data_IF_396914551677
#
_entry.id   IF_396914551677
#
_cell.length_a   1.000
_cell.length_b   1.000
_cell.length_c   1.000
_cell.angle_alpha   90.00
_cell.angle_beta   90.00
_cell.angle_gamma   90.00
#
_symmetry.space_group_name_H-M   'P 1'
#
loop_
_entity.id
_entity.type
_entity.pdbx_description
1 polymer ?
#
# COMPACT_ATOMS: atom_id res chain seq x y z
N UNK A 1 -26.08 3.24 -6.15
CA UNK A 1 -26.58 4.42 -5.41
C UNK A 1 -26.46 6.05 -6.28
N UNK A 2 -27.40 6.12 -6.69
CA UNK A 2 -28.15 7.19 -7.11
C UNK A 2 -27.28 8.69 -6.40
N UNK A 3 -26.01 9.07 -7.05
CA UNK A 3 -25.11 10.39 -6.29
C UNK A 3 -26.20 11.85 -6.33
N UNK A 4 -26.85 12.15 -7.54
CA UNK A 4 -28.28 12.93 -7.67
C UNK A 4 -29.82 12.09 -7.61
N UNK A 5 -30.16 12.00 -6.34
CA UNK A 5 -31.13 10.76 -5.79
C UNK A 5 -32.26 11.43 -7.06
N UNK A 6 -33.20 10.75 -7.22
CA UNK A 6 -34.42 9.93 -8.58
C UNK A 6 -35.68 11.67 -7.96
N UNK A 7 -35.38 12.00 -6.46
CA UNK A 7 -36.73 12.21 -6.53
C UNK A 7 -36.61 13.88 -6.55
N UNK A 8 -34.89 14.34 -6.55
CA UNK A 8 -34.34 15.05 -6.75
C UNK A 8 -34.13 15.69 -8.14
N UNK A 9 -34.89 14.85 -9.09
CA UNK A 9 -34.52 15.03 -10.75
C UNK A 9 -33.40 14.10 -10.99
N UNK A 10 -32.46 13.21 -10.68
CA UNK A 10 -31.62 12.41 -11.15
C UNK A 10 -31.95 11.61 -12.11
N UNK A 11 -31.07 10.72 -12.71
CA UNK A 11 -31.39 10.01 -13.60
C UNK A 11 -30.78 8.37 -13.36
N UNK A 12 -30.79 7.59 -14.10
CA UNK A 12 -30.64 6.22 -13.93
C UNK A 12 -29.11 5.74 -15.16
N UNK A 13 -28.74 6.82 -16.07
CA UNK A 13 -26.96 7.48 -16.21
C UNK A 13 -26.04 6.86 -15.41
N UNK A 14 -25.20 6.04 -16.30
CA UNK A 14 -23.90 5.93 -15.31
C UNK A 14 -23.11 6.16 -14.91
N UNK A 15 -23.53 8.01 -15.62
CA UNK A 15 -22.53 8.69 -14.34
C UNK A 15 -23.06 9.49 -13.13
N UNK A 16 -24.59 8.96 -12.65
CA UNK A 16 -25.16 9.15 -11.69
C UNK A 16 -25.12 7.65 -10.83
N UNK A 17 -24.30 6.83 -10.54
CA UNK A 17 -24.66 5.86 -10.63
C UNK A 17 -23.12 5.64 -9.56
N UNK A 18 -23.10 5.61 -8.25
CA UNK A 18 -22.06 5.46 -7.22
C UNK A 18 -21.94 4.59 -6.94
N UNK A 19 -20.69 3.48 -6.88
CA UNK A 19 -20.54 2.17 -6.12
C UNK A 19 -20.51 2.70 -4.55
N UNK A 20 -21.24 1.97 -3.83
CA UNK A 20 -21.35 2.20 -2.12
C UNK A 20 -21.95 0.68 -1.56
N UNK A 21 -21.58 1.30 -0.10
CA UNK A 21 -22.14 -0.46 0.73
C UNK A 21 -23.55 0.21 1.25
N UNK A 22 -24.67 -1.20 1.11
CA UNK A 22 -25.81 -0.79 1.87
C UNK A 22 -25.79 0.39 2.98
N UNK A 23 -25.22 0.61 3.59
CA UNK A 23 -25.46 1.34 4.95
C UNK A 23 -24.83 2.88 4.67
N UNK A 24 -23.75 3.08 3.69
CA UNK A 24 -23.84 4.69 2.97
C UNK A 24 -25.11 4.92 2.30
N UNK A 25 -25.60 3.83 0.84
CA UNK A 25 -26.32 4.56 0.60
C UNK A 25 -28.05 4.71 1.28
N UNK A 26 -28.42 3.85 2.29
CA UNK A 26 -29.54 4.60 3.08
C UNK A 26 -29.12 5.39 4.50
N UNK A 27 -27.73 5.92 4.93
CA UNK A 27 -27.37 7.24 5.52
C UNK A 27 -27.37 8.32 4.18
N UNK A 28 -26.98 8.28 3.15
CA UNK A 28 -27.10 8.90 2.06
C UNK A 28 -28.81 9.95 1.89
N UNK A 29 -29.56 8.56 1.60
CA UNK A 29 -30.85 8.47 1.24
C UNK A 29 -31.31 9.39 -0.03
N UNK A 30 -32.14 9.96 -0.02
CA UNK A 30 -32.43 11.25 -0.78
C UNK A 30 -31.63 12.51 -0.59
N UNK A 31 -30.99 13.13 0.12
CA UNK A 31 -30.06 13.87 0.35
C UNK A 31 -29.71 14.60 -0.76
N UNK A 32 -30.06 15.96 -1.53
CA UNK A 32 -29.55 16.04 -2.12
C UNK A 32 -29.41 18.08 -1.57
N UNK A 33 -27.91 18.91 -1.38
CA UNK A 33 -28.25 19.70 -0.73
C UNK A 33 -28.68 21.00 -2.00
N UNK A 34 -29.21 22.04 -0.89
CA UNK A 34 -30.29 22.74 -1.45
C UNK A 34 -29.28 24.12 -1.43
N UNK A 35 -29.90 25.37 -2.54
CA UNK A 35 -28.93 26.31 -3.06
C UNK A 35 -27.69 27.15 -1.76
N UNK A 36 -28.57 27.33 -0.46
CA UNK A 36 -28.00 27.46 1.02
C UNK A 36 -27.27 26.63 1.32
N UNK A 37 -27.49 25.30 1.33
CA UNK A 37 -26.48 24.53 1.36
C UNK A 37 -25.28 24.53 0.92
N UNK A 38 -25.72 24.53 -0.33
CA UNK A 38 -24.30 24.64 -1.45
C UNK A 38 -23.68 25.72 -1.12
N UNK A 39 -23.78 27.03 -1.05
CA UNK A 39 -23.34 28.18 -0.11
C UNK A 39 -22.42 28.08 0.74
N UNK A 40 -23.12 27.36 2.15
CA UNK A 40 -22.15 26.53 3.04
C UNK A 40 -20.81 25.92 2.90
N UNK A 41 -21.29 24.91 1.70
CA UNK A 41 -20.16 24.09 1.16
C UNK A 41 -20.89 22.65 1.90
N UNK A 42 -22.00 22.16 2.26
CA UNK A 42 -22.50 20.70 3.05
C UNK A 42 -22.91 20.39 1.47
N UNK A 43 -21.91 19.91 0.97
CA UNK A 43 -22.24 19.13 -0.51
C UNK A 43 -21.34 17.69 -0.07
N UNK A 44 -22.38 16.66 -0.85
CA UNK A 44 -21.12 15.22 -0.73
C UNK A 44 -20.21 14.92 -1.98
N UNK A 45 -19.63 14.74 -1.50
CA UNK A 45 -18.31 15.03 -2.95
C UNK A 45 -18.64 13.56 -3.72
N UNK A 46 -18.45 13.02 -4.62
CA UNK A 46 -18.55 12.55 -5.97
C UNK A 46 -17.18 11.57 -5.81
N UNK A 47 -16.97 10.13 -5.85
CA UNK A 47 -16.07 9.64 -5.63
C UNK A 47 -15.13 9.72 -7.17
N UNK A 48 -14.95 9.92 -8.35
CA UNK A 48 -15.30 9.58 -9.52
C UNK A 48 -15.14 11.34 -9.70
N UNK A 49 -15.13 12.23 -9.39
CA UNK A 49 -15.41 13.50 -10.25
C UNK A 49 -14.93 14.34 -9.30
N UNK A 50 -15.00 14.33 -8.45
CA UNK A 50 -14.45 15.58 -7.10
C UNK A 50 -12.70 14.73 -6.18
N UNK A 51 -11.90 15.72 -6.23
CA UNK A 51 -10.36 15.52 -5.97
C UNK A 51 -10.90 15.51 -4.28
N UNK A 52 -11.14 13.97 -3.84
CA UNK A 52 -11.32 13.44 -2.31
C UNK A 52 -9.80 13.91 -1.54
N UNK A 53 -8.42 13.93 -2.53
CA UNK A 53 -7.77 14.57 -1.22
C UNK A 53 -7.45 15.93 -1.18
N UNK A 54 -7.66 16.83 -2.01
CA UNK A 54 -8.28 18.10 -1.62
C UNK A 54 -9.33 18.22 -0.12
N UNK A 55 -9.96 17.23 -0.56
CA UNK A 55 -10.77 17.78 0.72
C UNK A 55 -10.83 16.56 2.19
N UNK A 56 -9.95 15.76 2.07
CA UNK A 56 -10.23 14.53 2.74
C UNK A 56 -9.20 14.17 3.25
N UNK A 57 -7.89 13.78 4.66
CA UNK A 57 -7.02 13.33 5.33
C UNK A 57 -7.00 12.34 6.18
N UNK A 58 -6.78 10.87 5.36
CA UNK A 58 -6.26 10.02 6.39
C UNK A 58 -5.17 9.71 7.42
N UNK A 59 -5.78 9.71 8.66
CA UNK A 59 -4.53 10.04 9.55
C UNK A 59 -4.10 8.81 9.56
N UNK A 60 -3.03 8.04 10.30
CA UNK A 60 -2.26 7.17 10.83
C UNK A 60 -3.31 6.27 11.74
N UNK A 61 -4.09 6.66 12.29
CA UNK A 61 -4.80 5.76 13.43
C UNK A 61 -6.89 5.37 12.56
N UNK A 62 -6.12 6.01 11.60
CA UNK A 62 -8.04 4.87 10.34
C UNK A 62 -9.03 6.02 10.17
N UNK A 63 -8.73 7.43 10.83
CA UNK A 63 -9.63 8.44 11.07
C UNK A 63 -9.11 8.91 9.88
N UNK A 64 -10.58 9.69 8.95
CA UNK A 64 -10.71 10.76 8.21
C UNK A 64 -10.80 11.85 8.66
N UNK A 65 -9.80 13.31 8.50
CA UNK A 65 -10.32 14.14 8.58
C UNK A 65 -10.71 15.52 7.68
N UNK A 66 -11.51 15.76 7.54
CA UNK A 66 -12.00 17.07 6.80
C UNK A 66 -10.55 18.12 6.93
N UNK A 67 -10.19 18.38 5.53
CA UNK A 67 -8.99 19.21 4.99
C UNK A 67 -10.39 20.87 4.92
N UNK A 68 -11.48 20.77 4.64
CA UNK A 68 -12.49 21.75 4.49
C UNK A 68 -13.26 21.29 4.87
N UNK A 69 -14.71 22.45 4.85
CA UNK A 69 -15.94 22.53 5.06
C UNK A 69 -17.00 21.11 4.61
N UNK A 70 -17.02 21.12 3.23
CA UNK A 70 -17.64 20.10 2.22
C UNK A 70 -16.72 18.79 2.60
N UNK A 71 -15.56 18.40 3.31
CA UNK A 71 -14.54 17.11 3.68
C UNK A 71 -15.14 17.09 5.11
N UNK A 72 -15.52 17.96 5.74
CA UNK A 72 -16.04 17.72 7.17
C UNK A 72 -17.35 17.30 6.77
N UNK A 73 -18.37 18.00 6.15
CA UNK A 73 -19.74 17.64 6.23
C UNK A 73 -19.70 16.21 5.56
N UNK A 74 -19.08 15.65 4.55
CA UNK A 74 -18.66 14.63 4.06
C UNK A 74 -18.59 13.64 4.56
N UNK A 75 -17.73 13.58 5.54
CA UNK A 75 -17.62 12.71 6.55
C UNK A 75 -18.53 12.28 7.86
N UNK A 76 -19.00 13.45 7.80
CA UNK A 76 -20.16 13.60 9.25
C UNK A 76 -21.66 12.56 8.35
N UNK A 77 -21.58 13.69 7.79
CA UNK A 77 -23.49 13.32 6.81
C UNK A 77 -22.97 11.16 6.81
N UNK A 78 -22.35 10.75 5.68
CA UNK A 78 -21.67 9.43 5.63
C UNK A 78 -21.43 8.45 6.90
N UNK A 79 -21.26 9.35 7.56
CA UNK A 79 -20.80 8.48 9.49
C UNK A 79 -19.64 7.27 8.73
N UNK A 80 -18.57 8.11 7.97
CA UNK A 80 -17.08 7.85 7.30
C UNK A 80 -15.84 6.91 8.20
N UNK A 81 -16.27 7.41 9.60
CA UNK A 81 -15.68 7.69 10.54
C UNK A 81 -16.22 6.42 11.79
N UNK A 82 -16.97 5.85 11.39
CA UNK A 82 -17.99 4.70 12.03
C UNK A 82 -16.69 3.63 12.31
N UNK A 83 -16.92 2.86 13.69
CA UNK A 83 -15.64 1.78 13.90
C UNK A 83 -15.30 1.02 13.55
N UNK A 84 -16.56 0.51 12.36
CA UNK A 84 -15.88 -0.69 11.40
C UNK A 84 -14.88 -0.49 10.29
N UNK A 85 -14.99 1.03 9.67
CA UNK A 85 -14.45 1.17 8.79
C UNK A 85 -13.24 1.97 9.15
N UNK A 86 -13.23 2.41 10.32
CA UNK A 86 -11.78 2.93 11.10
C UNK A 86 -11.27 1.63 11.33
N UNK A 87 -11.66 0.49 11.48
CA UNK A 87 -11.06 -0.55 12.36
C UNK A 87 -10.06 -1.52 10.67
N UNK A 88 -11.06 -1.23 9.59
CA UNK A 88 -10.69 -1.72 8.47
C UNK A 88 -9.70 -0.89 7.63
N UNK A 89 -9.50 0.27 7.81
CA UNK A 89 -7.99 1.36 7.39
C UNK A 89 -7.17 0.94 7.90
N UNK A 90 -7.23 1.06 9.44
CA UNK A 90 -6.20 1.02 9.99
C UNK A 90 -5.44 -0.91 9.65
N UNK A 91 -6.53 -2.14 9.64
CA UNK A 91 -6.36 -3.15 9.15
C UNK A 91 -5.06 -3.37 8.00
N UNK A 92 -5.84 -2.43 6.62
CA UNK A 92 -4.84 -1.86 5.82
C UNK A 92 -3.98 -1.29 5.82
N UNK A 93 -3.74 -0.19 6.59
CA UNK A 93 -2.56 0.16 7.08
C UNK A 93 -1.20 -0.67 7.55
N UNK A 94 -1.98 -1.35 8.47
CA UNK A 94 -0.59 -2.36 9.03
C UNK A 94 -0.26 -3.40 7.81
N UNK A 95 -1.23 -4.08 6.94
CA UNK A 95 -1.09 -4.83 5.79
C UNK A 95 0.16 -4.00 5.16
N UNK A 96 0.20 -3.04 4.74
CA UNK A 96 0.71 -2.40 3.67
C UNK A 96 2.30 -1.88 4.50
N UNK A 97 2.28 -1.41 5.59
CA UNK A 97 3.37 -1.64 6.41
C UNK A 97 4.36 -3.10 6.17
N UNK A 98 3.35 -3.75 6.90
CA UNK A 98 4.08 -5.53 6.54
C UNK A 98 4.08 -5.87 5.74
N UNK A 99 3.83 -5.67 4.50
CA UNK A 99 4.29 -5.90 2.89
C UNK A 99 5.55 -5.12 2.52
N UNK A 100 5.41 -3.97 2.79
CA UNK A 100 6.69 -3.11 2.92
C UNK A 100 8.13 -3.61 3.16
N UNK A 101 7.78 -4.04 4.61
CA UNK A 101 8.58 -4.48 5.27
C UNK A 101 9.45 -5.82 5.20
N UNK A 102 8.20 -6.54 4.53
CA UNK A 102 8.76 -8.27 3.79
C UNK A 102 9.50 -7.76 2.40
N UNK A 103 8.92 -6.94 1.48
CA UNK A 103 9.76 -6.80 0.15
C UNK A 103 11.37 -5.98 0.70
N UNK A 104 11.27 -4.95 1.76
CA UNK A 104 12.72 -4.45 2.15
C UNK A 104 13.44 -6.02 2.67
N UNK A 105 13.22 -6.76 3.50
CA UNK A 105 13.66 -7.70 3.86
C UNK A 105 14.24 -9.07 2.93
N UNK A 106 13.37 -8.80 1.52
CA UNK A 106 13.65 -10.00 0.36
C UNK A 106 14.51 -9.22 -0.15
N UNK A 107 14.92 -7.72 -0.63
CA UNK A 107 15.56 -7.19 -1.33
C UNK A 107 17.29 -7.15 -0.31
N UNK A 108 17.19 -6.84 0.56
CA UNK A 108 18.43 -7.25 1.97
C UNK A 108 19.18 -8.50 1.95
N UNK A 109 18.02 -9.69 1.77
CA UNK A 109 18.57 -10.80 1.22
C UNK A 109 18.74 -11.14 0.57
N UNK A 110 18.23 -10.82 -0.73
CA UNK A 110 18.93 -11.00 -1.91
C UNK A 110 20.42 -10.23 -1.95
N UNK A 111 20.75 -9.43 -1.28
CA UNK A 111 22.15 -8.93 -1.62
C UNK A 111 22.68 -9.44 -0.91
N UNK A 112 22.58 -10.15 0.17
CA UNK A 112 23.06 -10.63 1.00
C UNK A 112 23.83 -12.18 0.59
N UNK A 113 22.92 -12.89 -0.33
CA UNK A 113 23.07 -14.24 -0.83
C UNK A 113 24.49 -13.54 -1.81
N UNK A 114 23.92 -12.61 -3.02
CA UNK A 114 25.34 -12.30 -3.80
C UNK A 114 26.19 -12.13 -3.40
N UNK A 115 26.47 -11.31 -1.89
CA UNK A 115 27.63 -11.11 -1.50
C UNK A 115 28.40 -12.49 -1.06
N UNK A 116 27.84 -13.00 -0.63
CA UNK A 116 28.04 -14.16 0.36
C UNK A 116 28.89 -15.65 -1.16
N UNK A 117 27.72 -15.23 -1.87
CA UNK A 117 28.49 -16.31 -3.54
C UNK A 117 29.51 -15.81 -3.85
N UNK A 118 29.85 -14.50 -3.71
CA UNK A 118 31.55 -13.56 -4.32
C UNK A 118 32.19 -13.80 -3.13
N UNK A 119 32.41 -13.76 -2.10
CA UNK A 119 33.34 -14.30 -0.78
C UNK A 119 33.38 -15.72 -1.12
N UNK A 120 32.87 -16.77 -1.33
CA UNK A 120 32.96 -17.92 -1.45
C UNK A 120 33.75 -18.18 -3.14
N UNK A 121 33.56 -17.70 -3.94
CA UNK A 121 33.94 -17.48 -5.44
C UNK A 121 36.02 -17.10 -5.01
N UNK A 122 36.36 -15.99 -4.16
CA UNK A 122 37.25 -15.79 -3.95
C UNK A 122 38.31 -17.04 -3.13
N UNK A 123 37.52 -16.96 -1.96
CA UNK A 123 37.52 -17.85 -0.91
C UNK A 123 38.30 -19.36 -1.71
N UNK A 124 37.30 -19.78 -3.05
CA UNK A 124 37.83 -20.57 -3.57
C UNK A 124 39.28 -20.23 -4.48
N UNK A 125 39.13 -19.48 -5.40
CA UNK A 125 40.10 -18.80 -6.09
C UNK A 125 41.45 -18.81 -5.63
N UNK A 126 41.41 -18.42 -4.05
CA UNK A 126 42.66 -18.21 -3.31
C UNK A 126 43.15 -19.50 -3.01
N UNK A 127 42.69 -20.62 -2.91
CA UNK A 127 42.87 -22.18 -2.34
C UNK A 127 43.19 -23.07 -2.81
N UNK A 128 42.36 -22.39 -4.05
CA UNK A 128 43.15 -23.65 -5.57
C UNK A 128 44.20 -24.21 -5.53
N UNK A 129 45.36 -22.76 -5.87
CA UNK A 129 46.55 -22.55 -6.11
C UNK A 129 47.72 -23.59 -5.33
N UNK A 130 46.97 -23.30 -3.89
CA UNK A 130 47.72 -24.28 -2.42
C UNK A 130 47.23 -25.39 -2.32
N UNK A 131 46.34 -25.61 -2.94
CA UNK A 131 45.94 -27.43 -3.34
C UNK A 131 46.74 -27.80 -4.19
N UNK A 132 47.13 -27.21 -5.13
CA UNK A 132 47.76 -27.62 -6.71
C UNK A 132 49.58 -27.62 -5.93
N UNK A 133 50.30 -26.88 -5.32
CA UNK A 133 51.34 -26.75 -4.82
C UNK A 133 51.97 -28.01 -3.61
N UNK A 134 50.41 -27.84 -3.02
CA UNK A 134 50.55 -29.04 -1.91
C UNK A 134 51.00 -30.36 -2.76
N UNK A 135 49.74 -30.54 -3.41
CA UNK A 135 49.75 -31.84 -4.27
C UNK A 135 51.28 -31.96 -5.11
N UNK A 136 52.07 -30.55 -6.02
CA UNK A 136 53.20 -30.67 -6.61
C UNK A 136 54.23 -31.10 -5.62
N UNK A 137 54.43 -30.31 -4.54
CA UNK A 137 55.06 -30.67 -3.78
C UNK A 137 55.38 -32.33 -2.73
N UNK A 138 54.49 -32.53 -2.90
CA UNK A 138 54.00 -34.30 -2.40
C UNK A 138 54.51 -35.11 -3.27
N UNK A 139 54.49 -35.25 -4.36
CA UNK A 139 54.65 -35.76 -5.57
C UNK A 139 56.34 -36.15 -5.99
N UNK A 140 56.03 -34.75 -5.42
CA UNK A 140 58.38 -34.57 -5.32
C UNK A 140 58.84 -35.33 -4.81
N UNK A 141 58.90 -35.00 -3.14
CA UNK A 141 59.08 -35.92 -2.08
C UNK A 141 58.86 -37.52 -2.11
N UNK A 142 57.76 -38.13 -3.03
CA UNK A 142 57.55 -39.53 -3.08
C UNK A 142 58.25 -40.17 -4.90
N UNK A 143 59.29 -39.30 -5.44
CA UNK A 143 59.77 -39.57 -6.28
C UNK A 143 60.90 -40.50 -5.81
N UNK A 144 61.02 -41.94 -5.76
CA UNK A 144 62.33 -42.62 -5.50
C UNK A 144 63.60 -42.29 -6.19
N UNK A 145 64.31 -41.87 -5.37
CA UNK A 145 66.07 -41.46 -5.59
C UNK A 145 66.00 -42.68 -6.77
N UNK A 146 66.99 -41.75 -8.05
CA UNK A 146 67.56 -42.58 -8.78
C UNK A 146 69.00 -42.95 -8.15
N UNK A 147 69.13 -44.38 -8.00
CA UNK A 147 70.73 -44.58 -8.10
C UNK A 147 70.93 -45.69 -9.19
#
# INVERSE_FOLDING_TARGET
MHYHPRNAGGTDDTNNLVYCCTFCNRVKSDFWPTEEQLQAGDLLLHPLHDDLTAHLRKEEDGLLVGLTGTGTFHIERLRLNRAPLVALRQRRGERRRQHADLTHVEERLTLLVRQLAEVEREGRSSLEPLAGYLQSLLSFLHRPGRV
#
